data_IF_203964648800
#
_entry.id   IF_203964648800
#
_cell.length_a   1.000
_cell.length_b   1.000
_cell.length_c   1.000
_cell.angle_alpha   90.00
_cell.angle_beta   90.00
_cell.angle_gamma   90.00
#
_symmetry.space_group_name_H-M   'P 1'
#
loop_
_entity.id
_entity.type
_entity.pdbx_description
1 polymer ?
#
# COMPACT_ATOMS: atom_id res chain seq x y z
N UNK A 1 -42.75 -49.44 -23.67
CA UNK A 1 -41.52 -47.49 -23.50
C UNK A 1 -42.06 -47.12 -22.13
N UNK A 2 -41.53 -48.10 -21.09
CA UNK A 2 -42.30 -47.61 -19.57
C UNK A 2 -41.54 -48.07 -18.09
N UNK A 3 -40.44 -49.26 -18.83
CA UNK A 3 -39.79 -49.60 -17.58
C UNK A 3 -38.16 -48.76 -18.26
N UNK A 4 -37.58 -48.26 -19.08
CA UNK A 4 -36.46 -47.66 -18.98
C UNK A 4 -36.17 -46.11 -18.55
N UNK A 5 -37.45 -45.51 -18.12
CA UNK A 5 -37.36 -44.79 -17.69
C UNK A 5 -37.02 -43.74 -16.27
N UNK A 6 -37.46 -45.18 -15.34
CA UNK A 6 -37.31 -45.14 -13.98
C UNK A 6 -35.57 -45.67 -13.81
N UNK A 7 -35.21 -46.24 -14.29
CA UNK A 7 -34.00 -46.77 -14.25
C UNK A 7 -32.35 -45.46 -14.14
N UNK A 8 -33.12 -44.78 -15.33
CA UNK A 8 -32.52 -43.61 -15.77
C UNK A 8 -32.62 -42.49 -14.45
N UNK A 9 -34.21 -42.70 -13.60
CA UNK A 9 -33.96 -41.31 -12.59
C UNK A 9 -33.47 -42.06 -11.64
N UNK A 10 -33.18 -43.21 -11.52
CA UNK A 10 -32.10 -43.32 -9.85
C UNK A 10 -30.53 -43.68 -9.92
N UNK A 11 -29.94 -43.19 -11.61
CA UNK A 11 -28.70 -43.28 -11.63
C UNK A 11 -28.31 -41.39 -11.65
N UNK A 12 -29.03 -40.52 -11.46
CA UNK A 12 -29.24 -39.22 -11.51
C UNK A 12 -29.31 -39.03 -9.76
N UNK A 13 -29.04 -39.55 -8.91
CA UNK A 13 -28.77 -39.24 -7.44
C UNK A 13 -27.58 -39.45 -6.21
N UNK A 14 -26.51 -39.53 -6.65
CA UNK A 14 -25.65 -40.42 -5.88
C UNK A 14 -24.08 -39.32 -6.05
N UNK A 15 -24.87 -38.21 -6.65
CA UNK A 15 -23.60 -37.21 -6.33
C UNK A 15 -22.92 -36.63 -5.81
N UNK A 16 -23.91 -36.37 -4.36
CA UNK A 16 -24.11 -35.85 -2.95
C UNK A 16 -23.06 -35.67 -2.14
N UNK A 17 -22.80 -37.61 -2.30
CA UNK A 17 -22.44 -38.22 -1.04
C UNK A 17 -20.64 -38.44 -0.87
N UNK A 18 -20.22 -38.69 -2.35
CA UNK A 18 -18.91 -38.74 -2.26
C UNK A 18 -17.43 -37.48 -2.56
N UNK A 19 -18.32 -36.47 -2.33
CA UNK A 19 -17.29 -35.10 -1.47
C UNK A 19 -17.42 -34.91 -0.21
N UNK A 20 -18.65 -35.45 0.48
CA UNK A 20 -17.90 -35.16 2.30
C UNK A 20 -17.03 -36.58 2.54
N UNK A 21 -16.69 -37.91 1.91
CA UNK A 21 -15.31 -38.45 2.46
C UNK A 21 -13.91 -38.01 1.71
N UNK A 22 -14.37 -37.22 0.80
CA UNK A 22 -12.60 -36.78 0.02
C UNK A 22 -12.24 -35.85 1.01
N UNK A 23 -13.35 -34.60 1.24
CA UNK A 23 -12.83 -33.60 1.91
C UNK A 23 -11.77 -33.81 3.11
N UNK A 24 -12.29 -35.04 3.87
CA UNK A 24 -11.21 -34.78 5.11
C UNK A 24 -11.81 -34.42 6.34
N UNK A 25 -13.37 -35.47 7.18
CA UNK A 25 -13.80 -34.39 7.99
C UNK A 25 -15.11 -33.89 7.44
N UNK A 26 -16.68 -33.62 7.96
CA UNK A 26 -17.53 -33.36 7.61
C UNK A 26 -17.50 -31.51 7.99
N UNK A 27 -17.74 -30.72 6.95
CA UNK A 27 -17.52 -29.24 7.05
C UNK A 27 -18.67 -28.81 7.72
N UNK A 28 -19.99 -29.18 8.44
CA UNK A 28 -20.27 -29.34 9.45
C UNK A 28 -19.99 -29.01 10.74
N UNK A 29 -18.65 -29.43 11.22
CA UNK A 29 -17.73 -29.85 12.16
C UNK A 29 -17.46 -28.81 12.41
N UNK A 30 -16.77 -27.99 11.37
CA UNK A 30 -15.96 -26.51 11.81
C UNK A 30 -16.79 -25.34 11.70
N UNK A 31 -17.14 -24.08 12.39
CA UNK A 31 -17.66 -23.05 12.55
C UNK A 31 -17.58 -22.09 11.03
N UNK A 32 -18.71 -22.17 10.43
CA UNK A 32 -19.06 -21.77 9.65
C UNK A 32 -17.93 -21.64 8.32
N UNK A 33 -18.42 -21.22 6.96
CA UNK A 33 -17.38 -21.22 5.69
C UNK A 33 -16.52 -20.34 5.81
N UNK A 34 -15.26 -21.20 6.33
CA UNK A 34 -13.52 -20.66 6.22
C UNK A 34 -13.27 -20.54 5.18
N UNK A 35 -12.72 -19.27 4.69
CA UNK A 35 -11.45 -19.33 3.79
C UNK A 35 -10.96 -20.24 3.00
N UNK A 36 -10.20 -21.29 3.87
CA UNK A 36 -9.80 -22.69 3.90
C UNK A 36 -10.41 -23.58 3.21
N UNK A 37 -11.65 -23.75 3.74
CA UNK A 37 -12.89 -24.48 3.37
C UNK A 37 -13.13 -24.33 1.88
N UNK A 38 -13.47 -22.89 1.12
CA UNK A 38 -13.69 -22.47 0.71
C UNK A 38 -12.42 -22.74 -0.34
N UNK A 39 -11.08 -22.77 -0.64
CA UNK A 39 -10.09 -22.95 -1.20
C UNK A 39 -9.81 -24.66 -1.26
N UNK A 40 -10.25 -25.09 -0.66
CA UNK A 40 -10.51 -26.80 -0.83
C UNK A 40 -11.48 -27.27 -1.64
N UNK A 41 -12.54 -26.53 -1.67
CA UNK A 41 -13.86 -26.36 -2.84
C UNK A 41 -13.26 -26.41 -3.85
N UNK A 42 -13.03 -25.24 -4.63
CA UNK A 42 -12.28 -24.84 -5.47
C UNK A 42 -11.18 -25.71 -5.83
N UNK A 43 -10.07 -26.17 -5.15
CA UNK A 43 -9.38 -27.03 -5.69
C UNK A 43 -10.08 -28.66 -6.28
N UNK A 44 -11.08 -29.05 -5.70
CA UNK A 44 -12.03 -30.15 -5.78
C UNK A 44 -12.30 -30.07 -7.14
N UNK A 45 -13.04 -28.61 -7.23
CA UNK A 45 -14.11 -28.01 -8.75
C UNK A 45 -13.14 -28.26 -9.83
N UNK A 46 -11.94 -28.03 -10.02
CA UNK A 46 -11.14 -27.81 -10.57
C UNK A 46 -10.61 -29.22 -11.55
N UNK A 47 -10.13 -29.77 -10.29
CA UNK A 47 -10.01 -31.21 -10.90
C UNK A 47 -11.09 -32.04 -11.63
N UNK A 48 -12.82 -31.51 -11.59
CA UNK A 48 -13.47 -32.37 -12.25
C UNK A 48 -13.85 -31.24 -13.63
N UNK A 49 -13.18 -30.17 -14.02
CA UNK A 49 -13.13 -29.77 -15.25
C UNK A 49 -12.37 -30.49 -16.59
N UNK A 50 -11.46 -31.30 -16.25
CA UNK A 50 -10.61 -31.92 -17.11
C UNK A 50 -11.12 -33.12 -17.90
N UNK A 51 -12.78 -32.59 -18.23
CA UNK A 51 -13.36 -33.94 -19.43
C UNK A 51 -13.01 -33.46 -20.94
N UNK A 52 -12.15 -34.41 -21.32
CA UNK A 52 -11.76 -34.19 -23.02
C UNK A 52 -10.66 -32.64 -23.51
N UNK A 53 -9.81 -33.39 -23.89
CA UNK A 53 -9.04 -33.87 -24.83
C UNK A 53 -7.90 -34.53 -24.94
N UNK A 54 -6.79 -34.83 -25.36
CA UNK A 54 -5.68 -34.90 -24.83
C UNK A 54 -4.78 -34.51 -26.37
N UNK A 55 -3.32 -33.55 -25.87
CA UNK A 55 -2.40 -33.67 -26.29
C UNK A 55 -1.15 -33.61 -25.58
N UNK A 56 0.10 -34.09 -25.06
CA UNK A 56 1.41 -33.40 -24.72
C UNK A 56 1.87 -32.83 -23.58
N UNK A 57 1.85 -33.31 -22.63
CA UNK A 57 3.59 -32.74 -22.27
C UNK A 57 3.29 -34.06 -21.31
N UNK A 58 4.99 -34.61 -22.01
CA UNK A 58 6.23 -35.50 -21.39
C UNK A 58 6.38 -34.66 -20.70
N UNK A 59 7.30 -34.74 -19.38
CA UNK A 59 8.53 -34.39 -18.68
C UNK A 59 7.80 -34.28 -17.01
N UNK A 60 8.58 -35.03 -15.91
CA UNK A 60 9.46 -35.93 -16.36
C UNK A 60 9.28 -36.43 -14.65
N UNK A 61 9.18 -37.25 -14.02
CA UNK A 61 9.35 -38.21 -13.00
C UNK A 61 10.52 -38.44 -12.46
N UNK A 62 11.42 -37.55 -11.59
CA UNK A 62 12.61 -38.02 -11.03
C UNK A 62 12.74 -37.32 -10.04
N UNK A 63 13.53 -37.64 -8.72
CA UNK A 63 13.73 -37.19 -7.29
C UNK A 63 13.12 -36.92 -6.24
N UNK A 64 12.79 -38.07 -5.52
CA UNK A 64 13.06 -37.85 -4.31
C UNK A 64 14.43 -38.49 -3.94
N UNK A 65 14.99 -37.99 -2.70
CA UNK A 65 15.93 -38.49 -1.90
C UNK A 65 17.32 -37.63 -2.26
N UNK A 66 17.35 -36.55 -0.87
CA UNK A 66 18.55 -36.23 -0.05
C UNK A 66 17.98 -34.92 0.51
N UNK A 67 17.78 -34.86 1.91
CA UNK A 67 18.90 -35.73 2.64
C UNK A 67 19.77 -35.08 3.21
N UNK A 68 19.74 -34.73 4.84
CA UNK A 68 20.69 -34.35 6.03
C UNK A 68 21.70 -33.47 5.33
N UNK A 69 21.99 -32.35 5.69
CA UNK A 69 23.08 -32.06 5.75
C UNK A 69 23.13 -30.38 5.80
N UNK A 70 22.53 -29.43 6.61
CA UNK A 70 22.90 -28.06 6.87
C UNK A 70 22.36 -27.71 8.66
N UNK A 71 22.84 -29.27 9.32
CA UNK A 71 22.89 -28.90 11.20
C UNK A 71 24.84 -29.09 11.74
N UNK A 72 25.74 -28.66 10.40
CA UNK A 72 26.92 -28.89 10.68
C UNK A 72 27.79 -27.82 9.85
N UNK A 73 27.24 -26.75 10.76
CA UNK A 73 27.84 -24.99 10.35
C UNK A 73 27.55 -23.73 11.20
N UNK A 74 27.49 -24.35 12.50
CA UNK A 74 27.18 -23.71 13.94
C UNK A 74 27.70 -25.01 14.80
N UNK A 75 29.60 -24.35 15.17
CA UNK A 75 30.27 -25.17 15.97
C UNK A 75 31.89 -25.23 15.71
N UNK A 76 32.13 -23.72 15.13
CA UNK A 76 33.84 -23.74 15.31
C UNK A 76 33.76 -22.07 15.38
N UNK A 77 33.88 -21.19 16.27
CA UNK A 77 34.67 -20.14 16.58
C UNK A 77 34.06 -19.55 17.70
N UNK A 78 34.52 -20.19 18.58
CA UNK A 78 34.09 -19.93 20.37
C UNK A 78 35.39 -19.13 20.32
N UNK A 79 35.61 -17.56 20.91
CA UNK A 79 36.46 -17.35 21.64
C UNK A 79 37.68 -17.47 22.06
N UNK A 80 38.86 -17.08 22.94
CA UNK A 80 39.16 -15.62 23.64
C UNK A 80 39.70 -14.16 23.15
N UNK A 81 39.47 -12.94 23.68
CA UNK A 81 40.32 -12.55 24.49
C UNK A 81 39.00 -11.64 25.57
N UNK A 82 39.72 -11.89 26.50
CA UNK A 82 39.01 -10.73 27.74
C UNK A 82 40.00 -9.43 27.56
N UNK A 83 39.01 -8.24 28.33
CA UNK A 83 39.28 -8.10 29.63
C UNK A 83 38.07 -6.78 29.80
N UNK A 84 37.72 -7.15 31.60
CA UNK A 84 37.32 -5.96 31.92
C UNK A 84 37.30 -4.34 32.09
N UNK A 85 35.85 -3.61 32.28
CA UNK A 85 35.87 -3.03 33.25
C UNK A 85 34.62 -2.37 32.83
N UNK A 86 33.66 -2.65 34.29
CA UNK A 86 32.95 -1.60 35.80
C UNK A 86 31.71 -1.27 35.07
N UNK A 87 30.57 -1.26 35.42
CA UNK A 87 29.43 -0.25 35.17
C UNK A 87 28.25 -0.82 35.88
N UNK A 88 27.52 -1.20 36.95
CA UNK A 88 26.01 -1.29 37.22
C UNK A 88 25.11 -1.65 36.91
N UNK A 89 24.60 -2.98 37.81
CA UNK A 89 23.53 -3.74 37.62
C UNK A 89 22.72 -4.25 38.56
N UNK A 90 22.78 -2.53 39.44
CA UNK A 90 22.15 -2.70 40.76
C UNK A 90 21.14 -1.56 40.44
N UNK A 91 20.45 -0.93 39.69
CA UNK A 91 19.75 0.06 39.80
C UNK A 91 18.19 -0.49 39.47
N UNK A 92 18.07 -1.59 39.06
CA UNK A 92 16.71 -2.28 38.74
C UNK A 92 15.76 -2.84 39.50
N UNK A 93 15.79 -2.91 40.69
CA UNK A 93 14.62 -3.34 41.15
C UNK A 93 14.07 -2.72 42.68
N UNK A 94 14.53 -1.47 42.61
CA UNK A 94 14.24 -0.37 44.24
C UNK A 94 12.87 0.62 43.39
N UNK A 95 12.13 0.63 42.71
CA UNK A 95 11.42 1.07 42.72
C UNK A 95 9.68 1.05 42.95
N UNK A 96 9.38 -0.61 43.22
CA UNK A 96 8.43 -1.30 43.13
C UNK A 96 7.99 -1.18 44.10
N UNK A 97 8.40 -0.68 45.54
CA UNK A 97 7.30 -0.99 47.31
C UNK A 97 7.74 0.19 48.03
N UNK A 98 6.49 1.62 47.62
CA UNK A 98 5.55 1.64 48.93
C UNK A 98 4.73 2.54 48.12
N UNK A 99 3.73 2.54 48.74
CA UNK A 99 2.31 3.33 48.67
C UNK A 99 1.95 4.07 50.25
N UNK A 100 1.14 4.95 49.90
CA UNK A 100 0.51 5.54 51.15
C UNK A 100 0.22 6.98 51.42
N UNK A 101 -0.76 7.64 51.24
CA UNK A 101 -1.07 8.98 52.17
C UNK A 101 -0.69 10.39 51.66
N UNK A 102 -1.45 11.44 51.85
CA UNK A 102 -3.46 11.72 52.31
C UNK A 102 -3.69 12.84 51.77
N UNK A 103 -5.02 13.28 51.38
CA UNK A 103 -5.74 14.52 51.32
C UNK A 103 -4.80 15.29 51.87
N UNK A 104 -4.81 16.77 51.56
CA UNK A 104 -5.33 17.72 51.82
C UNK A 104 -5.76 18.96 50.79
N UNK A 105 -7.48 19.31 51.04
CA UNK A 105 -8.40 20.14 50.43
C UNK A 105 -8.32 21.39 51.01
N UNK A 106 -7.89 22.46 50.50
CA UNK A 106 -8.18 23.92 50.64
C UNK A 106 -8.89 24.58 49.67
N UNK A 107 -10.76 24.95 49.81
CA UNK A 107 -10.75 25.68 48.47
C UNK A 107 -10.75 26.94 48.44
N UNK A 108 -10.87 27.57 47.48
CA UNK A 108 -11.85 28.99 46.85
C UNK A 108 -11.35 30.36 47.12
N UNK A 109 -10.58 30.84 46.00
CA UNK A 109 -10.96 32.35 45.99
C UNK A 109 -11.27 32.73 44.66
N UNK A 110 -12.94 33.42 44.44
CA UNK A 110 -13.38 33.35 43.60
C UNK A 110 -13.16 35.13 42.57
N UNK A 111 -12.89 35.20 41.54
CA UNK A 111 -12.83 36.31 40.84
C UNK A 111 -13.33 36.06 39.56
N UNK A 112 -14.55 36.97 39.40
CA UNK A 112 -14.89 37.28 37.79
C UNK A 112 -14.27 37.83 36.80
N UNK A 113 -13.90 37.03 35.68
CA UNK A 113 -14.19 37.80 34.16
C UNK A 113 -14.92 37.08 32.97
N UNK A 114 -14.89 38.13 32.19
CA UNK A 114 -16.07 37.63 30.60
C UNK A 114 -15.60 36.60 29.92
N UNK A 115 -17.25 35.96 29.60
CA UNK A 115 -16.81 35.01 28.55
C UNK A 115 -16.41 35.18 27.52
N UNK A 116 -15.20 34.74 26.99
CA UNK A 116 -14.68 35.31 25.40
C UNK A 116 -14.80 33.46 25.06
N UNK A 117 -15.51 34.08 23.84
CA UNK A 117 -15.58 32.38 22.91
C UNK A 117 -14.53 32.13 22.23
N UNK A 118 -13.72 31.44 22.67
CA UNK A 118 -12.80 30.13 22.20
C UNK A 118 -12.67 28.94 22.48
N UNK A 119 -13.34 27.96 22.05
CA UNK A 119 -13.29 26.97 22.09
C UNK A 119 -11.82 26.31 21.70
N UNK A 120 -11.00 26.57 22.68
CA UNK A 120 -9.25 26.15 22.75
C UNK A 120 -9.77 24.42 22.73
N UNK A 121 -10.21 23.76 21.73
CA UNK A 121 -9.68 22.26 21.64
C UNK A 121 -8.20 22.12 21.86
N UNK A 122 -7.92 21.62 23.39
CA UNK A 122 -6.98 21.63 23.76
C UNK A 122 -5.71 21.19 22.59
N UNK A 123 -5.11 21.71 21.96
CA UNK A 123 -3.83 21.10 21.54
C UNK A 123 -3.32 20.03 22.38
N UNK A 124 -3.56 18.67 21.89
CA UNK A 124 -3.20 17.43 22.30
C UNK A 124 -1.45 17.66 22.03
N UNK A 125 -0.60 17.25 23.09
CA UNK A 125 0.57 18.00 22.99
C UNK A 125 1.45 16.58 22.11
N UNK A 126 2.79 17.03 21.42
CA UNK A 126 3.06 16.06 20.57
C UNK A 126 3.51 14.66 21.17
N UNK A 127 3.27 13.58 21.54
CA UNK A 127 3.49 12.73 22.31
C UNK A 127 3.34 11.10 21.82
N UNK A 128 3.83 10.58 20.93
CA UNK A 128 3.52 9.63 20.37
C UNK A 128 3.97 8.19 20.82
N UNK A 129 2.94 7.48 20.91
CA UNK A 129 3.11 6.22 21.80
C UNK A 129 4.09 5.77 21.06
N UNK A 130 4.85 4.21 21.69
CA UNK A 130 5.50 3.59 21.16
C UNK A 130 4.86 2.75 19.82
N UNK A 131 5.41 2.78 18.92
CA UNK A 131 5.18 1.73 17.30
C UNK A 131 4.45 2.62 16.41
N UNK A 132 4.04 4.01 16.93
CA UNK A 132 3.58 4.74 16.08
C UNK A 132 4.49 5.25 14.81
N UNK A 133 3.07 5.13 13.32
CA UNK A 133 4.34 6.03 12.36
C UNK A 133 3.73 7.32 12.88
N UNK A 134 5.37 8.41 12.16
CA UNK A 134 5.16 9.31 12.10
C UNK A 134 5.47 10.00 11.17
N UNK A 135 4.95 11.43 10.82
CA UNK A 135 5.04 12.02 9.47
C UNK A 135 5.71 13.88 9.57
N UNK A 136 6.30 14.41 8.68
CA UNK A 136 6.30 15.56 8.74
C UNK A 136 5.37 16.15 7.53
N UNK A 137 4.56 16.99 8.11
CA UNK A 137 3.94 17.67 6.67
C UNK A 137 3.13 18.90 6.74
N UNK A 138 3.56 19.65 6.11
CA UNK A 138 3.20 21.29 6.12
C UNK A 138 4.30 21.76 7.12
N UNK A 139 5.46 21.19 7.85
CA UNK A 139 6.44 21.55 9.17
C UNK A 139 5.91 21.35 10.26
N UNK A 140 4.69 20.52 10.81
CA UNK A 140 4.30 19.56 11.73
C UNK A 140 4.32 18.64 11.97
N UNK A 141 4.81 18.11 12.61
CA UNK A 141 4.66 16.84 13.40
C UNK A 141 3.38 15.97 13.70
N UNK A 142 2.87 15.15 12.64
CA UNK A 142 1.79 13.95 12.92
C UNK A 142 2.34 12.81 13.37
N UNK A 143 1.34 11.96 14.13
CA UNK A 143 1.73 10.37 14.53
C UNK A 143 0.52 9.89 14.44
N UNK A 144 0.51 8.33 13.98
CA UNK A 144 -0.50 7.42 13.46
C UNK A 144 -0.51 6.93 14.93
N UNK A 145 -1.05 6.69 15.58
CA UNK A 145 -1.30 5.26 16.37
C UNK A 145 -1.48 3.70 15.68
N UNK A 146 -0.51 3.01 15.83
CA UNK A 146 -1.13 1.67 15.00
C UNK A 146 -0.60 0.30 16.35
N UNK A 147 -1.60 -0.50 16.27
CA UNK A 147 -1.44 -1.54 16.60
C UNK A 147 -0.20 -2.56 15.90
N UNK A 148 0.43 -3.47 17.23
CA UNK A 148 1.85 -3.97 17.29
C UNK A 148 1.83 -4.83 16.10
N UNK A 149 0.23 -5.67 15.62
CA UNK A 149 0.51 -6.14 14.38
C UNK A 149 0.87 -5.38 12.67
N UNK A 150 0.56 -4.26 13.17
CA UNK A 150 0.79 -3.55 11.75
C UNK A 150 2.20 -3.20 11.39
N UNK A 151 2.77 -2.92 10.14
CA UNK A 151 3.86 -2.63 9.67
C UNK A 151 4.35 -1.21 9.39
N UNK A 152 4.67 -0.53 10.72
CA UNK A 152 4.39 1.22 10.17
C UNK A 152 5.10 1.79 9.18
N UNK A 153 5.62 0.83 8.51
CA UNK A 153 6.67 1.39 7.68
C UNK A 153 5.84 1.11 6.42
N UNK A 154 4.72 1.57 6.23
CA UNK A 154 3.57 1.19 5.31
C UNK A 154 2.42 1.95 5.43
N UNK A 155 2.71 2.79 6.94
CA UNK A 155 1.76 3.50 6.78
C UNK A 155 2.01 4.85 6.17
N UNK A 156 0.86 5.47 5.54
CA UNK A 156 0.73 6.46 4.37
C UNK A 156 -0.20 7.62 5.20
N UNK A 157 0.28 8.86 5.16
CA UNK A 157 -0.16 10.15 4.71
C UNK A 157 0.24 11.35 4.09
N UNK A 158 -0.59 12.09 3.79
CA UNK A 158 -0.79 13.21 2.98
C UNK A 158 -1.23 14.71 3.24
N UNK A 159 -0.58 15.61 3.35
CA UNK A 159 -1.54 17.26 3.15
C UNK A 159 -2.43 17.49 1.75
N UNK A 160 -3.71 17.60 2.13
CA UNK A 160 -4.87 18.42 1.08
C UNK A 160 -4.74 19.74 1.99
N UNK A 161 -5.92 20.19 0.76
CA UNK A 161 -6.33 21.67 1.06
C UNK A 161 -7.61 21.52 2.39
N UNK A 162 -7.76 20.33 2.18
CA UNK A 162 -9.18 20.04 3.23
C UNK A 162 -9.11 19.76 4.46
N UNK A 163 -7.34 18.52 4.76
CA UNK A 163 -6.80 18.00 5.49
C UNK A 163 -5.47 17.11 5.28
N UNK A 164 -5.60 16.64 6.88
CA UNK A 164 -4.46 15.49 6.38
C UNK A 164 -5.16 13.84 5.89
N UNK A 165 -4.95 13.63 5.06
CA UNK A 165 -5.35 12.03 4.35
C UNK A 165 -4.57 10.71 5.07
N UNK A 166 -4.87 9.99 5.20
CA UNK A 166 -3.86 8.80 5.53
C UNK A 166 -4.68 7.78 6.03
N UNK A 167 -4.04 6.58 5.94
CA UNK A 167 -4.20 5.16 6.13
C UNK A 167 -3.52 4.53 6.48
N UNK A 168 -3.65 3.95 7.63
CA UNK A 168 -3.19 2.54 8.37
C UNK A 168 -2.89 1.21 7.25
N UNK A 169 -1.81 0.78 7.58
CA UNK A 169 -1.79 -0.62 6.73
C UNK A 169 -2.65 -1.43 7.39
N UNK A 170 -3.13 -2.83 6.60
CA UNK A 170 -3.99 -3.38 7.24
C UNK A 170 -2.99 -4.52 7.97
N UNK A 171 -3.42 -5.51 9.10
CA UNK A 171 -2.99 -6.13 9.47
C UNK A 171 -2.70 -7.51 8.44
N UNK A 172 -1.67 -8.00 8.30
CA UNK A 172 -0.53 -9.12 7.76
C UNK A 172 -0.48 -10.57 8.17
N UNK A 173 -1.05 -11.74 7.52
CA UNK A 173 -0.58 -12.95 8.26
C UNK A 173 -0.44 -13.78 6.80
N UNK A 174 0.65 -15.07 7.45
CA UNK A 174 1.25 -16.01 6.71
C UNK A 174 -0.06 -16.38 5.98
N UNK A 175 0.01 -17.17 4.51
CA UNK A 175 -0.64 -18.11 3.71
C UNK A 175 -0.04 -19.44 3.62
N UNK A 176 -0.01 -20.04 4.42
CA UNK A 176 0.72 -21.53 4.26
C UNK A 176 2.35 -21.33 4.78
N UNK A 177 2.49 -20.58 4.57
CA UNK A 177 4.43 -20.64 4.65
C UNK A 177 5.15 -19.05 5.16
N UNK A 178 6.01 -19.30 6.17
CA UNK A 178 6.39 -17.58 6.62
C UNK A 178 6.54 -17.28 5.34
N UNK A 179 6.54 -15.41 5.41
CA UNK A 179 6.64 -14.63 4.14
C UNK A 179 5.66 -14.63 2.57
N UNK A 180 4.64 -15.58 2.87
CA UNK A 180 3.54 -15.57 1.96
C UNK A 180 2.44 -14.79 2.21
N UNK A 181 2.08 -13.77 2.71
CA UNK A 181 0.70 -12.76 3.33
C UNK A 181 0.16 -12.45 2.38
N UNK A 182 -0.98 -12.15 3.47
CA UNK A 182 -2.06 -11.69 2.93
C UNK A 182 -2.72 -10.94 3.74
N UNK A 183 -3.80 -9.89 3.38
CA UNK A 183 -4.37 -8.55 4.18
C UNK A 183 -5.81 -9.49 4.57
N UNK A 184 -5.94 -8.71 5.90
CA UNK A 184 -7.08 -9.31 6.43
C UNK A 184 -8.15 -8.50 7.17
N UNK A 185 -7.84 -7.80 6.59
CA UNK A 185 -8.89 -6.39 6.47
C UNK A 185 -8.41 -5.45 5.22
N UNK A 186 -9.36 -4.48 4.98
CA UNK A 186 -8.97 -3.29 3.52
C UNK A 186 -7.65 -2.44 4.30
N UNK A 187 -7.52 -1.77 2.88
CA UNK A 187 -7.59 -0.42 3.29
C UNK A 187 -7.95 0.83 3.54
N UNK A 188 -7.86 1.11 4.33
CA UNK A 188 -8.93 2.59 4.70
C UNK A 188 -8.48 4.09 4.92
N UNK A 189 -8.88 4.33 4.06
CA UNK A 189 -8.48 6.15 3.90
C UNK A 189 -9.11 7.36 4.72
N UNK A 190 -9.05 7.93 5.65
CA UNK A 190 -9.43 8.83 6.86
C UNK A 190 -9.14 10.15 6.48
N UNK A 191 -9.86 10.77 6.97
CA UNK A 191 -9.45 12.66 6.86
C UNK A 191 -9.50 12.99 8.17
N UNK A 192 -7.74 13.74 8.56
CA UNK A 192 -8.31 14.40 10.01
C UNK A 192 -8.00 16.18 9.64
N UNK A 193 -9.00 16.96 10.48
CA UNK A 193 -8.34 18.29 10.32
C UNK A 193 -6.56 19.11 10.51
N UNK A 194 -6.49 19.71 9.91
CA UNK A 194 -5.35 20.05 10.07
C UNK A 194 -4.69 21.08 11.66
N UNK A 195 -3.55 19.95 11.53
CA UNK A 195 -3.09 20.75 13.25
C UNK A 195 -3.38 20.06 14.30
N UNK A 196 -4.32 18.66 14.37
CA UNK A 196 -4.43 17.47 15.20
C UNK A 196 -3.07 17.06 15.22
N UNK A 197 -2.45 16.82 15.92
CA UNK A 197 -1.01 16.03 15.50
C UNK A 197 -1.54 14.10 15.40
N UNK A 198 -2.05 13.93 16.47
CA UNK A 198 -2.68 12.27 16.41
C UNK A 198 -3.76 12.08 15.15
N UNK A 199 -3.37 11.28 14.36
CA UNK A 199 -4.22 10.76 13.47
C UNK A 199 -4.62 9.67 13.92
N UNK A 200 -6.10 9.80 14.64
CA UNK A 200 -6.78 8.37 15.01
C UNK A 200 -8.21 8.59 13.99
N UNK A 201 -8.44 6.78 14.17
CA UNK A 201 -10.24 6.64 13.58
C UNK A 201 -11.05 7.75 14.51
N UNK A 202 -11.06 7.57 15.41
CA UNK A 202 -12.17 8.16 16.55
C UNK A 202 -12.06 9.87 16.35
N UNK A 203 -11.63 10.63 15.72
CA UNK A 203 -11.29 11.98 15.05
C UNK A 203 -11.47 12.01 14.04
N UNK A 204 -11.37 11.01 12.85
CA UNK A 204 -11.51 11.53 11.51
C UNK A 204 -12.36 11.30 11.08
N UNK A 205 -12.35 11.67 9.50
CA UNK A 205 -13.99 11.12 8.89
C UNK A 205 -13.10 9.49 7.86
N UNK A 206 -14.04 8.80 7.96
CA UNK A 206 -13.84 7.77 6.63
C UNK A 206 -13.70 8.47 5.02
N UNK A 207 -13.24 8.69 4.27
CA UNK A 207 -13.04 9.19 2.63
C UNK A 207 -13.66 7.81 2.34
N UNK A 208 -12.76 6.84 2.35
CA UNK A 208 -12.91 5.42 1.50
C UNK A 208 -12.35 4.34 1.73
N UNK A 209 -12.76 2.98 1.93
CA UNK A 209 -12.61 1.89 1.83
C UNK A 209 -12.38 1.15 0.65
N UNK A 210 -11.22 0.34 0.92
CA UNK A 210 -11.30 -0.47 -0.41
C UNK A 210 -11.85 -1.66 0.03
N UNK A 211 -12.21 -3.01 -1.16
CA UNK A 211 -12.71 -3.92 -0.94
C UNK A 211 -11.45 -4.77 -0.17
N UNK A 212 -12.01 -5.57 0.50
CA UNK A 212 -10.92 -6.84 0.76
C UNK A 212 -10.54 -7.81 -0.20
N UNK A 213 -11.23 -7.83 -1.23
CA UNK A 213 -11.18 -8.92 -2.26
C UNK A 213 -10.72 -8.50 -3.49
N UNK A 214 -10.25 -8.08 -4.68
CA UNK A 214 -10.05 -7.95 -6.14
C UNK A 214 -10.63 -8.67 -7.12
N UNK A 215 -12.15 -9.28 -6.71
CA UNK A 215 -12.60 -9.79 -7.67
C UNK A 215 -12.85 -11.30 -7.74
N UNK A 216 -11.72 -11.68 -6.63
CA UNK A 216 -11.56 -13.36 -6.14
C UNK A 216 -11.08 -13.27 -5.02
N UNK A 217 -11.45 -14.83 -4.22
CA UNK A 217 -11.13 -15.13 -2.93
C UNK A 217 -9.90 -14.81 -2.47
N UNK A 218 -8.63 -15.00 -3.33
CA UNK A 218 -7.30 -15.10 -3.25
C UNK A 218 -6.86 -13.73 -3.72
N UNK A 219 -7.50 -12.80 -4.01
CA UNK A 219 -6.75 -11.63 -4.72
C UNK A 219 -7.49 -10.36 -4.12
N UNK A 220 -5.97 -9.79 -3.49
CA UNK A 220 -6.16 -8.60 -2.59
C UNK A 220 -5.69 -7.34 -3.08
N UNK A 221 -6.62 -6.52 -2.69
CA UNK A 221 -5.50 -5.00 -3.04
C UNK A 221 -4.49 -4.56 -2.11
N UNK A 222 -3.86 -4.00 -3.00
CA UNK A 222 -2.56 -3.14 -2.20
C UNK A 222 -2.45 -1.55 -2.35
N UNK A 223 -2.63 -1.04 -1.41
CA UNK A 223 -2.71 0.92 -1.56
C UNK A 223 -1.02 0.81 -1.41
N UNK A 224 -0.10 1.09 -2.39
CA UNK A 224 1.27 1.47 -2.75
C UNK A 224 1.36 2.97 -2.10
N UNK A 225 1.01 3.71 -2.10
CA UNK A 225 1.15 4.90 -1.99
C UNK A 225 -0.24 6.12 -1.77
N UNK A 226 -0.03 7.30 -1.67
CA UNK A 226 -1.13 8.19 -2.01
C UNK A 226 -0.60 9.77 -1.92
N UNK A 227 -0.54 10.19 -3.10
CA UNK A 227 -0.12 11.48 -3.01
C UNK A 227 -1.38 12.62 -2.83
N UNK A 228 -1.05 14.17 -2.89
CA UNK A 228 -1.80 15.39 -2.58
C UNK A 228 -2.27 15.98 -4.29
N UNK A 229 -2.88 16.45 -4.55
CA UNK A 229 -3.50 16.72 -5.64
C UNK A 229 -4.07 18.14 -5.65
N UNK A 230 -3.83 18.55 -4.04
CA UNK A 230 -4.90 20.23 -4.06
C UNK A 230 -5.92 19.81 -3.43
N UNK A 231 -7.54 19.83 -3.77
CA UNK A 231 -8.63 18.99 -2.85
C UNK A 231 -8.94 17.87 -3.37
N UNK A 232 -7.98 16.70 -4.18
CA UNK A 232 -7.72 15.26 -3.97
C UNK A 232 -6.96 14.74 -3.55
N UNK A 233 -7.16 13.21 -3.71
CA UNK A 233 -6.13 12.76 -2.99
C UNK A 233 -5.90 11.77 -4.45
N UNK A 234 -4.56 11.08 -4.84
CA UNK A 234 -4.47 10.20 -5.53
C UNK A 234 -4.20 9.32 -5.14
N UNK A 235 -4.60 7.88 -5.16
CA UNK A 235 -4.21 6.58 -4.13
C UNK A 235 -3.81 5.50 -5.62
N UNK A 236 -2.40 5.59 -5.37
CA UNK A 236 -1.37 4.23 -6.21
C UNK A 236 -1.89 2.79 -5.80
N UNK A 237 -2.19 1.93 -6.55
CA UNK A 237 -2.51 0.32 -6.23
C UNK A 237 -2.61 -0.60 -7.11
N UNK A 238 -1.56 -1.48 -6.51
CA UNK A 238 -2.21 -2.89 -7.01
C UNK A 238 -3.12 -3.97 -6.35
N UNK A 239 -3.07 -4.99 -7.76
CA UNK A 239 -3.79 -5.80 -7.06
C UNK A 239 -2.67 -7.28 -6.86
N UNK A 240 -2.67 -8.02 -5.65
CA UNK A 240 -2.10 -9.23 -5.90
C UNK A 240 -2.88 -10.77 -5.63
N UNK A 241 -2.54 -11.40 -6.14
CA UNK A 241 -3.10 -12.76 -5.69
C UNK A 241 -2.02 -13.63 -5.49
N UNK A 242 -2.84 -14.84 -4.49
CA UNK A 242 -2.12 -15.55 -3.94
C UNK A 242 -1.87 -16.70 -4.99
N UNK A 243 -1.39 -18.11 -4.29
CA UNK A 243 -0.69 -18.90 -5.57
C UNK A 243 0.02 -18.62 -6.64
N UNK A 244 0.41 -17.67 -6.54
CA UNK A 244 0.77 -17.15 -8.72
C UNK A 244 2.45 -16.21 -8.63
N UNK A 245 3.04 -17.00 -9.30
CA UNK A 245 4.43 -16.40 -9.89
C UNK A 245 4.91 -15.01 -10.42
N UNK A 246 4.01 -14.16 -11.13
CA UNK A 246 3.74 -12.90 -10.95
C UNK A 246 2.85 -12.73 -9.92
N UNK A 247 2.82 -12.42 -8.83
CA UNK A 247 1.40 -12.25 -7.84
C UNK A 247 0.78 -11.11 -7.95
N UNK A 248 1.35 -9.93 -8.46
CA UNK A 248 0.86 -8.36 -9.02
C UNK A 248 0.72 -8.15 -10.07
N UNK A 249 -0.59 -7.32 -9.91
CA UNK A 249 -0.78 -6.57 -11.09
C UNK A 249 -0.26 -5.33 -11.29
N UNK A 250 -0.03 -4.53 -12.58
CA UNK A 250 0.39 -3.17 -12.61
C UNK A 250 -0.82 -2.45 -11.61
N UNK A 251 0.24 -1.54 -11.90
CA UNK A 251 0.02 -0.42 -10.68
C UNK A 251 -0.87 0.60 -11.32
N UNK A 252 -2.27 1.30 -10.62
CA UNK A 252 -3.24 1.88 -11.25
C UNK A 252 -3.05 3.13 -10.53
N UNK A 253 -3.18 4.62 -10.93
CA UNK A 253 -3.76 5.31 -10.19
C UNK A 253 -5.14 6.15 -10.23
N UNK A 254 -5.90 5.91 -8.84
CA UNK A 254 -7.22 6.50 -9.10
C UNK A 254 -7.13 7.38 -7.90
N UNK A 255 -8.09 8.52 -8.27
CA UNK A 255 -8.01 9.93 -7.19
C UNK A 255 -9.89 10.29 -6.47
N UNK A 256 -9.83 10.72 -5.54
CA UNK A 256 -11.20 10.51 -4.72
C UNK A 256 -11.33 12.03 -4.63
N UNK A 257 -11.71 12.45 -4.49
CA UNK A 257 -12.37 14.23 -4.24
C UNK A 257 -12.40 14.14 -2.73
N UNK A 258 -11.51 14.94 -2.08
CA UNK A 258 -11.37 14.73 -0.47
C UNK A 258 -12.45 16.32 -0.10
N UNK A 259 -12.85 17.16 -1.06
CA UNK A 259 -13.42 18.40 -0.56
C UNK A 259 -14.81 18.35 -0.79
N UNK A 260 -15.41 16.82 -1.52
CA UNK A 260 -17.18 16.81 -1.64
C UNK A 260 -17.29 15.97 -0.31
N UNK A 261 -16.11 14.79 0.19
CA UNK A 261 -16.28 14.21 0.82
C UNK A 261 -16.09 15.27 2.63
N UNK A 262 -15.35 16.15 2.54
CA UNK A 262 -15.39 16.95 3.41
C UNK A 262 -16.57 17.60 3.80
N UNK A 263 -17.86 18.09 2.66
CA UNK A 263 -18.88 18.57 2.62
C UNK A 263 -20.17 17.15 2.84
N UNK A 264 -19.42 16.31 3.42
CA UNK A 264 -20.94 15.33 3.49
C UNK A 264 -21.23 14.11 2.69
N UNK A 265 -20.27 14.08 0.81
CA UNK A 265 -20.86 13.61 0.00
C UNK A 265 -20.34 11.78 0.47
N UNK A 266 -20.50 11.39 -0.50
CA UNK A 266 -19.82 9.90 -0.69
C UNK A 266 -18.46 9.90 -1.39
N UNK A 267 -17.28 9.14 -1.36
CA UNK A 267 -16.15 9.51 -2.44
C UNK A 267 -16.92 8.00 -3.18
N UNK A 268 -16.78 8.55 -3.86
CA UNK A 268 -16.31 7.40 -5.66
C UNK A 268 -14.83 7.76 -5.98
N UNK A 269 -13.97 7.00 -6.01
CA UNK A 269 -12.69 7.00 -6.82
C UNK A 269 -12.62 6.64 -8.01
N UNK A 270 -12.43 7.35 -8.95
CA UNK A 270 -12.08 7.50 -10.32
C UNK A 270 -10.85 6.98 -10.58
N UNK A 271 -10.90 6.13 -11.35
CA UNK A 271 -9.64 5.56 -12.26
C UNK A 271 -9.06 6.59 -12.94
N UNK A 272 -7.76 7.29 -13.04
CA UNK A 272 -6.85 8.36 -13.44
C UNK A 272 -6.21 8.28 -14.80
N UNK A 273 -5.19 7.04 -14.17
CA UNK A 273 -4.12 6.12 -15.00
C UNK A 273 -4.11 4.99 -14.71
N UNK A 274 -3.56 4.40 -15.87
CA UNK A 274 -3.53 3.01 -15.79
C UNK A 274 -1.91 2.75 -16.67
N UNK A 275 -0.67 1.84 -15.85
CA UNK A 275 0.49 2.17 -16.13
C UNK A 275 0.54 0.32 -17.55
N UNK A 276 -0.30 0.14 -17.65
CA UNK A 276 -0.13 -1.00 -18.13
C UNK A 276 -0.10 -0.61 -19.93
N UNK A 277 -0.98 0.52 -20.11
CA UNK A 277 -1.07 0.93 -21.77
C UNK A 277 -0.14 1.57 -22.45
N UNK A 278 1.26 1.75 -21.45
CA UNK A 278 2.47 2.86 -22.05
C UNK A 278 3.30 2.60 -21.05
N UNK A 279 3.55 0.95 -21.16
CA UNK A 279 4.96 0.96 -19.67
C UNK A 279 5.79 1.01 -20.44
N UNK A 280 6.25 0.50 -21.56
CA UNK A 280 7.39 0.62 -22.23
C UNK A 280 8.20 2.51 -22.53
N UNK A 281 7.23 3.31 -22.88
CA UNK A 281 7.89 4.60 -22.96
C UNK A 281 8.13 5.09 -21.12
N UNK A 282 7.49 4.66 -20.69
CA UNK A 282 7.73 5.29 -19.53
C UNK A 282 8.73 4.70 -18.42
N UNK A 283 9.54 3.54 -19.16
CA UNK A 283 10.34 2.80 -18.10
C UNK A 283 11.85 2.83 -18.41
N UNK A 284 12.15 3.47 -19.82
CA UNK A 284 13.48 3.47 -20.32
C UNK A 284 14.08 4.74 -19.73
N UNK A 285 13.32 5.64 -20.25
CA UNK A 285 13.98 7.28 -20.09
C UNK A 285 13.76 7.85 -18.97
N UNK A 286 13.83 9.23 -18.36
CA UNK A 286 13.63 10.19 -17.50
C UNK A 286 12.41 10.46 -17.30
N UNK A 287 11.33 9.57 -17.41
CA UNK A 287 9.82 9.21 -17.09
C UNK A 287 9.29 9.74 -15.92
N UNK A 288 8.32 10.73 -15.51
CA UNK A 288 7.93 10.97 -14.40
C UNK A 288 6.19 11.47 -14.18
N UNK A 289 5.84 11.57 -13.17
CA UNK A 289 4.55 12.14 -12.66
C UNK A 289 4.76 13.32 -11.63
N UNK A 290 4.50 14.56 -11.85
CA UNK A 290 4.51 15.30 -11.28
C UNK A 290 2.92 15.76 -10.99
N UNK A 291 2.33 16.78 -10.06
CA UNK A 291 1.07 17.16 -9.51
C UNK A 291 1.15 18.57 -8.78
N UNK A 292 0.50 19.31 -9.76
CA UNK A 292 0.08 20.79 -9.56
C UNK A 292 -0.79 20.71 -8.65
N UNK A 293 -0.57 20.79 -7.05
CA UNK A 293 -1.86 20.80 -6.38
C UNK A 293 -2.45 22.46 -6.43
N UNK A 294 -2.19 23.27 -7.22
CA UNK A 294 -2.73 24.55 -6.98
C UNK A 294 -3.78 24.20 -8.30
N UNK A 295 -3.01 24.41 -9.39
CA UNK A 295 -3.90 24.36 -10.66
C UNK A 295 -5.27 22.88 -10.49
N UNK A 296 -4.74 21.96 -9.67
CA UNK A 296 -5.48 20.64 -9.43
C UNK A 296 -5.29 19.70 -10.81
N UNK A 297 -3.94 19.71 -11.17
CA UNK A 297 -4.14 19.10 -12.52
C UNK A 297 -2.77 17.68 -12.45
N UNK A 298 -2.75 16.88 -12.60
CA UNK A 298 -1.69 16.11 -13.02
C UNK A 298 -0.41 15.96 -14.55
N UNK A 299 0.62 15.94 -14.23
CA UNK A 299 1.40 16.43 -15.44
C UNK A 299 2.14 14.82 -15.48
N UNK A 300 2.09 14.25 -16.41
CA UNK A 300 3.21 12.81 -16.90
C UNK A 300 3.59 13.33 -17.79
N UNK A 301 5.33 12.96 -17.48
CA UNK A 301 6.07 13.41 -18.51
C UNK A 301 6.82 11.90 -19.26
N UNK A 302 7.01 12.03 -20.31
CA UNK A 302 7.50 10.93 -20.90
C UNK A 302 8.63 11.42 -22.40
N UNK A 303 9.14 10.32 -22.69
CA UNK A 303 10.12 10.66 -23.58
C UNK A 303 10.41 9.77 -24.68
N UNK A 304 10.60 10.04 -25.65
CA UNK A 304 10.12 9.27 -26.69
C UNK A 304 11.66 8.79 -27.95
N UNK A 305 12.57 8.40 -27.92
CA UNK A 305 13.96 8.13 -28.65
C UNK A 305 13.67 8.58 -30.19
N UNK A 306 14.51 10.03 -30.57
CA UNK A 306 14.14 10.38 -31.59
C UNK A 306 15.81 9.72 -32.46
N UNK A 307 15.60 10.02 -33.67
CA UNK A 307 16.44 9.54 -34.82
C UNK A 307 17.61 10.11 -34.87
N UNK A 308 18.35 10.66 -33.67
CA UNK A 308 19.80 11.25 -33.50
C UNK A 308 20.42 10.90 -32.33
N UNK A 309 20.08 9.75 -31.76
CA UNK A 309 20.19 9.31 -30.30
C UNK A 309 19.95 10.29 -29.14
N UNK A 310 18.86 11.19 -29.49
CA UNK A 310 18.55 12.08 -28.18
C UNK A 310 16.88 11.64 -28.21
N UNK A 311 16.32 12.54 -26.96
CA UNK A 311 15.26 12.42 -26.37
C UNK A 311 14.16 13.34 -26.53
N UNK A 312 12.67 13.33 -27.30
CA UNK A 312 11.75 14.73 -27.26
C UNK A 312 11.04 14.23 -26.03
N UNK A 313 10.63 15.22 -25.66
CA UNK A 313 9.94 14.79 -24.23
C UNK A 313 8.62 15.07 -24.37
N UNK A 314 7.56 14.69 -24.12
CA UNK A 314 6.47 15.08 -24.15
C UNK A 314 5.84 15.05 -22.76
N UNK A 315 4.39 15.82 -22.55
CA UNK A 315 3.87 15.91 -21.67
C UNK A 315 2.53 15.84 -21.85
N UNK A 316 1.68 15.08 -20.66
CA UNK A 316 0.14 14.76 -20.62
C UNK A 316 -0.02 15.22 -19.11
N UNK A 317 -1.55 16.56 -19.62
CA UNK A 317 -2.32 17.12 -18.47
C UNK A 317 -3.54 16.65 -18.34
N UNK A 318 -3.61 15.84 -17.13
CA UNK A 318 -4.84 15.24 -16.53
C UNK A 318 -5.51 16.55 -15.50
N UNK A 319 -6.21 16.74 -15.85
CA UNK A 319 -7.08 17.95 -14.82
C UNK A 319 -7.72 16.82 -14.04
N UNK A 320 -7.32 17.05 -12.74
CA UNK A 320 -8.43 16.21 -11.45
C UNK A 320 -9.73 16.31 -11.60
N UNK A 321 -10.39 17.90 -12.09
CA UNK A 321 -11.59 18.44 -11.67
C UNK A 321 -12.64 17.75 -12.85
N UNK A 322 -12.29 18.07 -14.03
CA UNK A 322 -13.22 18.38 -14.61
C UNK A 322 -13.00 17.10 -16.09
N UNK A 323 -11.78 15.92 -15.27
CA UNK A 323 -11.15 14.91 -16.07
C UNK A 323 -10.56 15.17 -17.68
N UNK A 324 -10.47 16.11 -18.00
CA UNK A 324 -9.68 16.55 -19.50
C UNK A 324 -8.22 15.96 -19.19
N UNK A 325 -8.21 16.18 -20.78
CA UNK A 325 -6.86 15.27 -20.86
C UNK A 325 -6.58 16.61 -21.72
N UNK A 326 -5.08 16.74 -22.01
CA UNK A 326 -4.14 17.82 -23.07
C UNK A 326 -2.90 17.53 -23.12
N UNK A 327 -2.11 17.66 -24.35
CA UNK A 327 -1.16 17.43 -24.39
C UNK A 327 0.18 18.75 -24.10
N UNK A 328 0.79 18.94 -23.71
CA UNK A 328 1.25 19.35 -23.33
C UNK A 328 3.03 19.64 -24.20
N UNK A 329 3.26 20.33 -25.23
CA UNK A 329 4.12 20.18 -26.23
C UNK A 329 5.59 21.29 -25.61
N UNK A 330 5.41 22.18 -24.83
CA UNK A 330 6.63 22.99 -24.58
C UNK A 330 6.64 23.19 -23.28
N UNK A 331 8.08 23.67 -23.26
CA UNK A 331 8.83 24.33 -21.88
C UNK A 331 8.46 23.48 -20.65
N UNK A 332 8.54 21.88 -20.96
CA UNK A 332 8.91 21.07 -19.89
C UNK A 332 9.94 21.36 -19.21
N UNK A 333 10.79 21.35 -17.99
CA UNK A 333 11.73 21.50 -17.26
C UNK A 333 11.52 20.72 -15.59
N UNK A 334 12.67 20.23 -15.52
CA UNK A 334 12.33 19.62 -13.90
C UNK A 334 14.18 20.75 -13.08
N UNK A 335 13.06 20.65 -12.28
CA UNK A 335 14.30 21.22 -10.96
C UNK A 335 14.38 20.38 -10.37
N UNK A 336 15.99 20.42 -9.91
CA UNK A 336 15.97 19.41 -8.38
C UNK A 336 16.99 20.00 -7.65
N UNK A 337 16.30 20.57 -6.40
CA UNK A 337 16.63 21.01 -4.67
C UNK A 337 16.76 19.86 -4.00
N UNK A 338 17.88 19.54 -3.74
CA UNK A 338 18.47 18.09 -2.56
C UNK A 338 17.31 17.16 -3.00
N UNK A 339 16.43 16.84 -2.42
CA UNK A 339 15.69 15.58 -2.58
C UNK A 339 14.30 16.05 -2.87
N UNK A 340 13.95 17.35 -3.13
CA UNK A 340 13.09 17.61 -3.95
C UNK A 340 12.87 18.24 -5.34
N UNK A 341 12.06 17.75 -6.05
CA UNK A 341 12.09 17.72 -7.36
C UNK A 341 10.12 18.70 -7.55
N UNK A 342 10.67 19.55 -8.52
CA UNK A 342 9.60 20.14 -8.88
C UNK A 342 9.50 20.53 -10.59
N UNK A 343 8.44 19.75 -11.12
CA UNK A 343 8.14 20.24 -12.80
C UNK A 343 8.14 21.49 -13.14
N UNK A 344 8.50 21.82 -13.78
CA UNK A 344 7.86 23.53 -14.17
C UNK A 344 7.16 23.27 -16.14
N UNK A 345 6.30 23.60 -16.39
CA UNK A 345 5.24 23.40 -17.70
C UNK A 345 5.00 24.71 -17.68
N UNK A 346 4.57 24.73 -19.58
CA UNK A 346 3.52 26.27 -19.62
C UNK A 346 2.30 25.67 -20.50
N UNK A 347 0.64 26.00 -19.89
CA UNK A 347 -0.33 25.60 -20.47
C UNK A 347 -0.61 27.41 -20.80
N UNK A 348 -1.25 27.53 -22.07
CA UNK A 348 -1.76 28.71 -22.51
C UNK A 348 -1.12 30.07 -22.06
N UNK A 349 0.44 30.33 -22.36
CA UNK A 349 1.22 31.01 -22.42
C UNK A 349 1.79 31.08 -20.46
N UNK A 350 1.28 30.65 -19.80
CA UNK A 350 1.24 30.47 -18.45
C UNK A 350 2.01 29.64 -18.09
N UNK A 351 2.99 29.77 -17.12
CA UNK A 351 3.84 28.91 -16.35
C UNK A 351 3.36 28.77 -15.05
N UNK A 352 3.56 27.13 -15.17
CA UNK A 352 3.30 26.17 -13.70
C UNK A 352 4.27 25.59 -13.30
N UNK A 353 3.82 25.14 -11.89
CA UNK A 353 4.74 24.32 -11.34
C UNK A 353 4.53 22.88 -10.78
N UNK A 354 4.75 21.95 -10.57
CA UNK A 354 4.52 20.94 -9.82
C UNK A 354 5.45 19.97 -9.25
N UNK A 355 4.99 19.54 -8.33
CA UNK A 355 5.61 18.31 -7.46
C UNK A 355 6.14 17.18 -7.91
N UNK A 356 7.29 16.76 -8.72
CA UNK A 356 7.53 15.27 -8.83
C UNK A 356 7.25 14.27 -7.66
N UNK A 357 5.90 13.26 -8.10
CA UNK A 357 5.62 12.61 -7.16
C UNK A 357 6.53 11.36 -7.64
N UNK A 358 6.23 10.87 -8.62
CA UNK A 358 7.24 9.34 -8.97
C UNK A 358 8.13 9.41 -10.34
N UNK A 359 9.19 8.73 -9.81
CA UNK A 359 10.14 8.89 -11.16
C UNK A 359 9.93 6.72 -11.20
N UNK A 360 9.71 7.05 -13.17
CA UNK A 360 9.79 6.24 -13.53
C UNK A 360 9.90 5.34 -14.26
N UNK A 361 11.23 6.14 -15.10
CA UNK A 361 12.12 5.77 -15.98
C UNK A 361 13.43 5.34 -15.43
N UNK A 362 13.55 3.99 -15.49
CA UNK A 362 15.04 2.99 -15.22
C UNK A 362 16.76 4.00 -15.34
N UNK A 363 16.55 4.97 -16.38
CA UNK A 363 17.83 5.98 -16.28
C UNK A 363 17.92 7.24 -15.10
N UNK A 364 16.97 7.13 -14.04
CA UNK A 364 16.99 7.86 -12.77
C UNK A 364 17.78 7.22 -12.00
N UNK A 365 17.63 6.03 -12.10
CA UNK A 365 18.40 4.79 -11.33
C UNK A 365 19.76 5.10 -11.88
N UNK A 366 20.29 4.95 -13.08
CA UNK A 366 21.42 4.57 -13.42
C UNK A 366 22.29 5.99 -13.41
N UNK A 367 21.40 6.86 -13.10
CA UNK A 367 22.26 8.66 -13.12
C UNK A 367 22.51 8.53 -11.88
N UNK A 368 21.64 8.29 -10.47
CA UNK A 368 22.07 8.07 -9.22
C UNK A 368 23.48 7.58 -9.06
N UNK A 369 23.27 5.96 -9.72
CA UNK A 369 24.05 5.21 -9.47
C UNK A 369 25.91 6.05 -10.02
N UNK A 370 25.49 6.57 -11.14
CA UNK A 370 26.72 7.27 -11.68
C UNK A 370 27.31 8.45 -11.09
N UNK A 371 26.12 9.46 -10.34
CA UNK A 371 26.65 10.29 -9.59
C UNK A 371 27.45 9.36 -7.86
N UNK A 372 26.97 8.73 -7.30
CA UNK A 372 27.41 8.48 -6.37
C UNK A 372 28.52 7.11 -6.38
N UNK A 373 28.86 6.94 -7.56
CA UNK A 373 29.49 5.31 -7.57
C UNK A 373 30.22 5.82 -8.87
N UNK A 374 30.17 6.85 -9.67
CA UNK A 374 31.43 7.28 -10.92
C UNK A 374 30.98 6.29 -12.06
N UNK A 375 30.04 5.05 -12.18
CA UNK A 375 29.62 4.16 -12.98
C UNK A 375 28.67 4.47 -14.31
N UNK A 376 29.19 4.79 -15.21
CA UNK A 376 27.94 5.35 -16.29
C UNK A 376 27.27 4.21 -16.81
N UNK A 377 25.85 4.41 -16.59
CA UNK A 377 24.75 3.03 -17.45
C UNK A 377 23.86 4.04 -18.12
N UNK A 378 23.60 3.35 -19.74
CA UNK A 378 22.76 3.80 -20.10
C UNK A 378 21.53 2.67 -20.25
N UNK A 379 20.80 2.94 -19.46
CA UNK A 379 19.43 2.37 -19.97
C UNK A 379 19.20 1.33 -20.65
N UNK A 380 19.21 2.21 -21.86
CA UNK A 380 19.04 2.05 -23.70
C UNK A 380 19.44 0.14 -23.75
N UNK A 381 20.70 -0.06 -22.63
CA UNK A 381 21.49 -1.12 -23.38
C UNK A 381 20.98 -2.26 -22.68
N UNK A 382 20.14 -2.42 -21.76
CA UNK A 382 19.75 -3.59 -21.16
C UNK A 382 18.23 -4.26 -22.07
N UNK A 383 17.58 -3.30 -22.39
CA UNK A 383 16.85 -3.83 -23.44
C UNK A 383 16.27 -4.15 -24.59
N UNK A 384 17.89 -4.85 -25.34
CA UNK A 384 17.65 -5.30 -26.10
C UNK A 384 17.26 -6.88 -25.89
#
# INVERSE_FOLDING_TARGET
MKREYEQEKLHRMSGTQDWYDKAGRNPLAEPGFTPQLMARIEQAAEGRSSGKSGQRQRVGRTLGLGGLAVMLLFGALIWPFGEWSNGDSAGLLAALFHPSGAAAVQPSASTSALPSAASSASLKSYNPPPGAAEFELGGIKYYMPLPVNRDKTRALAVETNAGIVWSPPPPMVDYLKPGYTHNTEPYILYLSPKGQPELSESTAKRLYAFPLYAGGSQTYYQLSAIYAGGDYVIMSSNTFTLGKQKNRTIEKLSIVDVKAVAAGETAVPRELYDFGSQSYDLSVYRSYIAFDQVNEDMLLVYYTKNGNNSYDAHGILYDLTAGGIQNVNSKIGINVQGRQQTATYEVSGKRHEADVALLLGEQWYFDWVYEEYGQKIDATTFNK
#
